data_IF_412306070097
#
_entry.id   IF_412306070097
#
_cell.length_a   1.000
_cell.length_b   1.000
_cell.length_c   1.000
_cell.angle_alpha   90.00
_cell.angle_beta   90.00
_cell.angle_gamma   90.00
#
_symmetry.space_group_name_H-M   'P 1'
#
loop_
_entity.id
_entity.type
_entity.pdbx_description
1 polymer ?
#
# COMPACT_ATOMS: atom_id res chain seq x y z
N UNK A 1 14.35 -25.80 -9.57
CA UNK A 1 13.15 -26.54 -9.58
C UNK A 1 12.37 -26.03 -8.54
N UNK A 2 11.29 -24.85 -8.91
CA UNK A 2 9.92 -24.63 -8.32
C UNK A 2 9.04 -26.07 -8.44
N UNK A 3 8.41 -25.86 -7.43
CA UNK A 3 7.44 -27.19 -7.53
C UNK A 3 6.00 -26.63 -7.43
N UNK A 4 4.88 -27.70 -7.76
CA UNK A 4 3.61 -26.88 -7.78
C UNK A 4 2.99 -26.74 -6.43
N UNK A 5 3.63 -27.28 -5.36
CA UNK A 5 3.72 -27.13 -3.44
C UNK A 5 3.70 -25.83 -3.26
N UNK A 6 5.17 -25.61 -3.86
CA UNK A 6 5.96 -24.42 -3.49
C UNK A 6 4.77 -23.04 -3.93
N UNK A 7 4.09 -22.62 -5.30
CA UNK A 7 3.16 -22.08 -5.58
C UNK A 7 1.71 -22.45 -4.65
N UNK A 8 1.28 -23.51 -4.61
CA UNK A 8 0.37 -23.49 -3.68
C UNK A 8 0.33 -22.93 -2.25
N UNK A 9 1.54 -23.46 -1.78
CA UNK A 9 1.73 -22.77 -0.79
C UNK A 9 1.83 -21.01 -0.39
N UNK A 10 2.50 -20.53 -1.68
CA UNK A 10 2.64 -18.95 -2.01
C UNK A 10 1.04 -18.57 -1.97
N UNK A 11 0.46 -19.47 -2.64
CA UNK A 11 -1.53 -18.60 -3.08
C UNK A 11 -1.71 -19.17 -1.88
N UNK A 12 -1.89 -19.98 -1.07
CA UNK A 12 -2.87 -20.27 0.16
C UNK A 12 -2.47 -19.14 1.22
N UNK A 13 -1.61 -19.19 1.40
CA UNK A 13 -0.53 -18.11 2.51
C UNK A 13 -0.75 -16.45 1.81
N UNK A 14 -1.02 -16.52 0.54
CA UNK A 14 -1.39 -15.15 0.48
C UNK A 14 -2.64 -14.81 0.39
N UNK A 15 -3.84 -15.79 0.47
CA UNK A 15 -5.01 -15.75 0.17
C UNK A 15 -5.77 -15.93 1.96
N UNK A 16 -5.13 -16.82 2.87
CA UNK A 16 -5.38 -16.15 4.17
C UNK A 16 -5.12 -15.09 4.70
N UNK A 17 -3.41 -14.47 4.05
CA UNK A 17 -3.35 -13.05 4.92
C UNK A 17 -4.45 -12.05 4.03
N UNK A 18 -4.96 -12.08 3.31
CA UNK A 18 -5.91 -11.19 2.03
C UNK A 18 -7.45 -11.20 2.82
N UNK A 19 -7.61 -12.19 4.00
CA UNK A 19 -9.08 -11.97 4.23
C UNK A 19 -9.15 -11.79 5.74
N UNK A 20 -8.42 -11.10 6.38
CA UNK A 20 -8.25 -10.54 7.79
C UNK A 20 -8.30 -9.04 7.44
N UNK A 21 -8.36 -8.24 6.76
CA UNK A 21 -8.61 -6.89 6.56
C UNK A 21 -9.59 -6.11 5.72
N UNK A 22 -10.58 -6.58 5.77
CA UNK A 22 -11.95 -6.31 4.83
C UNK A 22 -12.99 -5.44 5.61
N UNK A 23 -12.41 -4.55 6.34
CA UNK A 23 -13.14 -3.38 6.96
C UNK A 23 -12.82 -2.30 5.94
N UNK A 24 -14.07 -2.01 5.10
CA UNK A 24 -13.96 -1.10 4.19
C UNK A 24 -14.15 0.55 4.83
N UNK A 25 -12.74 0.90 5.58
CA UNK A 25 -12.47 2.29 6.13
C UNK A 25 -12.44 3.06 4.71
N UNK A 26 -12.87 4.25 4.96
CA UNK A 26 -12.69 5.11 3.39
C UNK A 26 -11.33 5.75 3.30
N UNK A 27 -10.33 6.20 2.51
CA UNK A 27 -9.48 6.87 2.08
C UNK A 27 -9.15 8.32 2.95
N UNK A 28 -8.92 8.28 3.79
CA UNK A 28 -8.78 10.42 3.97
C UNK A 28 -8.08 10.67 3.38
N UNK A 29 -8.23 12.27 3.53
CA UNK A 29 -7.87 13.46 2.04
C UNK A 29 -6.48 12.96 2.32
N UNK A 30 -5.96 13.19 3.59
CA UNK A 30 -4.13 13.21 3.43
C UNK A 30 -3.37 11.80 2.77
N UNK A 31 -4.19 10.55 2.83
CA UNK A 31 -3.76 9.25 2.08
C UNK A 31 -4.08 9.38 0.55
N UNK A 32 -5.51 10.21 0.30
CA UNK A 32 -5.03 10.16 -1.13
C UNK A 32 -4.41 11.48 -1.64
N UNK A 33 -4.01 12.16 -0.92
CA UNK A 33 -2.94 13.34 -1.42
C UNK A 33 -1.75 12.13 -1.37
N UNK A 34 -1.30 11.74 -0.34
CA UNK A 34 0.19 11.08 -0.35
C UNK A 34 0.29 10.16 -1.48
N UNK A 35 -1.15 9.30 -1.89
CA UNK A 35 -0.63 8.41 -2.76
C UNK A 35 -0.41 9.10 -3.99
N UNK A 36 -1.58 10.50 -4.38
CA UNK A 36 -1.19 11.23 -5.11
C UNK A 36 0.00 11.69 -5.66
N UNK A 37 0.97 11.80 -4.30
CA UNK A 37 2.14 12.39 -4.77
C UNK A 37 3.18 11.59 -4.73
N UNK A 38 3.18 10.03 -4.81
CA UNK A 38 3.72 9.40 -4.99
C UNK A 38 4.01 8.76 -6.80
N UNK A 39 3.28 8.94 -7.12
CA UNK A 39 3.70 9.00 -8.22
C UNK A 39 4.76 9.96 -8.84
N UNK A 40 5.05 10.84 -8.52
CA UNK A 40 6.33 12.15 -9.12
C UNK A 40 7.04 12.06 -8.13
N UNK A 41 6.63 11.93 -6.46
CA UNK A 41 8.13 12.06 -5.57
C UNK A 41 8.15 11.06 -4.80
N UNK A 42 9.73 11.00 -4.02
CA UNK A 42 9.61 9.86 -3.10
C UNK A 42 9.17 10.70 -1.49
N UNK A 43 9.28 10.03 -1.38
CA UNK A 43 8.48 10.08 0.31
C UNK A 43 9.46 10.71 1.21
N UNK A 44 10.81 11.24 1.01
CA UNK A 44 11.76 12.37 1.21
C UNK A 44 11.04 13.44 1.16
N UNK A 45 10.99 13.64 -0.41
CA UNK A 45 10.35 14.75 -0.77
C UNK A 45 8.86 15.50 -0.58
N UNK A 46 7.98 14.50 -0.60
CA UNK A 46 6.38 14.43 -0.09
C UNK A 46 6.47 14.94 1.42
N UNK A 47 7.53 14.74 2.67
CA UNK A 47 8.02 14.96 3.73
C UNK A 47 7.83 16.65 3.76
N UNK A 48 8.59 17.10 2.77
CA UNK A 48 9.10 18.72 2.37
C UNK A 48 8.36 19.53 1.73
N UNK A 49 7.24 18.57 0.86
CA UNK A 49 6.02 19.73 0.27
C UNK A 49 4.93 20.07 1.01
N UNK A 50 4.78 18.76 1.87
CA UNK A 50 3.23 18.49 3.05
C UNK A 50 3.97 19.28 4.32
N UNK A 51 5.23 19.61 4.52
CA UNK A 51 5.96 20.43 5.72
C UNK A 51 5.29 19.34 7.15
N UNK A 52 5.80 17.73 6.77
CA UNK A 52 5.34 16.76 7.57
C UNK A 52 6.51 15.80 7.79
N UNK A 53 6.58 15.07 9.23
CA UNK A 53 7.02 14.39 9.16
C UNK A 53 7.24 12.82 8.11
N UNK A 54 8.72 12.78 7.72
CA UNK A 54 8.78 11.46 7.28
C UNK A 54 8.29 10.05 7.46
N UNK A 55 7.98 10.14 8.55
CA UNK A 55 7.38 9.09 9.09
C UNK A 55 5.66 8.68 9.48
N UNK A 56 5.57 9.79 9.21
CA UNK A 56 3.80 10.36 9.19
C UNK A 56 3.45 9.99 7.41
N UNK A 57 4.43 10.24 6.79
CA UNK A 57 4.28 10.24 4.80
C UNK A 57 3.81 8.69 4.93
N UNK A 58 4.81 7.77 5.43
CA UNK A 58 5.00 6.41 5.68
C UNK A 58 4.14 5.71 6.20
N UNK A 59 3.52 6.31 7.30
CA UNK A 59 2.68 5.32 8.19
C UNK A 59 0.99 5.68 6.73
N UNK A 60 0.86 6.75 6.88
CA UNK A 60 -0.62 7.21 5.81
C UNK A 60 -0.42 6.39 4.68
N UNK A 61 0.46 6.43 3.68
CA UNK A 61 0.78 5.74 2.86
C UNK A 61 0.69 4.14 2.93
N UNK A 62 1.25 3.72 3.91
CA UNK A 62 0.87 2.01 4.31
C UNK A 62 -0.28 1.46 4.45
N UNK A 63 -1.41 2.45 5.20
CA UNK A 63 -2.02 2.40 5.80
C UNK A 63 -3.60 3.31 4.47
N UNK A 64 -3.14 3.60 3.56
CA UNK A 64 -4.02 3.84 2.58
C UNK A 64 -3.88 2.36 1.58
N UNK A 65 -2.82 1.63 1.42
CA UNK A 65 -2.38 0.78 0.81
C UNK A 65 -2.92 -0.65 1.10
N UNK A 66 -3.06 -0.81 2.82
CA UNK A 66 -3.78 -1.67 3.13
C UNK A 66 -4.96 -1.73 3.26
N UNK A 67 -5.46 -0.70 3.26
CA UNK A 67 -7.23 -0.08 3.14
C UNK A 67 -7.74 -0.70 1.29
N UNK A 68 -6.68 -0.14 0.70
CA UNK A 68 -7.07 -0.79 -0.95
C UNK A 68 -7.00 -2.13 -1.35
N UNK A 69 -6.24 -2.67 0.12
CA UNK A 69 -5.65 -3.95 -0.13
C UNK A 69 -4.64 -4.44 -1.29
N UNK A 70 -3.65 -3.50 -1.27
CA UNK A 70 -2.78 -3.12 -2.66
C UNK A 70 -1.18 -3.31 -1.70
N UNK A 71 -0.61 -4.33 -2.67
CA UNK A 71 0.72 -4.24 -1.69
C UNK A 71 2.12 -3.04 -2.51
N UNK A 72 1.73 -2.75 -3.14
CA UNK A 72 2.61 -1.82 -3.27
C UNK A 72 1.90 -0.57 -4.58
N UNK A 73 2.45 0.31 -4.54
CA UNK A 73 2.41 1.74 -5.44
C UNK A 73 2.11 1.41 -6.96
N UNK A 74 2.90 0.57 -7.62
CA UNK A 74 2.83 -0.38 -9.08
C UNK A 74 1.75 -0.55 -9.19
N UNK A 75 0.97 -1.33 -8.67
CA UNK A 75 0.01 -1.98 -8.68
C UNK A 75 -0.86 -0.95 -8.69
N UNK A 76 -1.38 0.02 -8.27
CA UNK A 76 -2.15 1.45 -8.07
C UNK A 76 -2.56 1.87 -9.28
N UNK A 77 -1.10 1.50 -10.37
CA UNK A 77 -1.39 2.01 -11.47
C UNK A 77 -1.56 1.01 -12.89
N UNK A 78 -1.81 0.26 -12.09
CA UNK A 78 -2.58 -1.85 -12.93
C UNK A 78 -3.79 -1.38 -12.50
N UNK A 79 -4.68 -1.47 -11.97
CA UNK A 79 -5.99 -1.54 -11.40
C UNK A 79 -7.00 -0.43 -11.69
#
# INVERSE_FOLDING_TARGET
NITLSDLTHFLVSNLHTQNVYSTQEPLTHDEIDILRLCVSYSLKQIAIIKGIDYKTVSYHKIRALNKLNIKGTVELFIA
#
